data_IF_696362283559
#
_entry.id   IF_696362283559
#
_cell.length_a   1.000
_cell.length_b   1.000
_cell.length_c   1.000
_cell.angle_alpha   90.00
_cell.angle_beta   90.00
_cell.angle_gamma   90.00
#
_symmetry.space_group_name_H-M   'P 1'
#
loop_
_entity.id
_entity.type
_entity.pdbx_description
1 polymer ?
#
# COMPACT_ATOMS: atom_id res chain seq x y z
N UNK A 1 -21.45 -31.42 3.71
CA UNK A 1 -22.30 -30.02 4.66
C UNK A 1 -22.62 -29.74 5.65
N UNK A 2 -22.68 -28.82 6.34
CA UNK A 2 -23.31 -29.06 8.08
C UNK A 2 -24.27 -28.33 7.13
N UNK A 3 -25.92 -29.30 8.13
CA UNK A 3 -27.40 -28.85 8.28
C UNK A 3 -27.13 -27.69 8.86
N UNK A 4 -27.99 -26.38 8.89
CA UNK A 4 -28.33 -25.12 9.63
C UNK A 4 -28.03 -25.59 11.22
N UNK A 5 -29.37 -26.22 11.31
CA UNK A 5 -29.12 -26.51 13.24
C UNK A 5 -27.61 -27.22 13.73
N UNK A 6 -27.00 -28.11 13.23
CA UNK A 6 -25.78 -28.65 13.36
C UNK A 6 -24.85 -27.12 13.12
N UNK A 7 -24.35 -26.18 12.19
CA UNK A 7 -24.37 -24.76 12.33
C UNK A 7 -23.95 -24.09 13.29
N UNK A 8 -25.67 -23.91 13.99
CA UNK A 8 -25.68 -23.62 15.03
C UNK A 8 -25.21 -24.12 16.48
N UNK A 9 -25.38 -25.52 16.21
CA UNK A 9 -24.78 -26.09 17.38
C UNK A 9 -22.86 -25.87 17.73
N UNK A 10 -22.64 -26.04 16.11
CA UNK A 10 -21.24 -25.61 16.44
C UNK A 10 -20.76 -24.38 16.43
N UNK A 11 -21.41 -23.43 16.51
CA UNK A 11 -21.17 -21.74 16.84
C UNK A 11 -21.57 -22.12 18.12
N UNK A 12 -22.37 -22.28 18.67
CA UNK A 12 -22.42 -22.41 20.14
C UNK A 12 -21.53 -23.27 21.56
N UNK A 13 -20.52 -23.93 20.41
CA UNK A 13 -20.10 -25.14 21.37
C UNK A 13 -20.83 -26.11 21.84
N UNK A 14 -21.64 -26.23 21.18
CA UNK A 14 -22.71 -27.59 21.87
C UNK A 14 -22.66 -28.88 20.84
N UNK A 15 -21.46 -28.57 19.93
CA UNK A 15 -21.59 -29.99 19.04
C UNK A 15 -19.67 -30.00 18.50
N UNK A 16 -19.07 -30.76 18.89
CA UNK A 16 -17.71 -31.23 17.90
C UNK A 16 -17.79 -31.26 16.46
N UNK A 17 -16.92 -30.53 15.95
CA UNK A 17 -16.81 -30.07 14.58
C UNK A 17 -15.93 -31.58 14.00
N UNK A 18 -15.88 -32.04 13.18
CA UNK A 18 -15.09 -33.13 12.72
C UNK A 18 -13.77 -32.32 11.38
N UNK A 19 -12.61 -32.83 12.05
CA UNK A 19 -11.40 -31.95 11.24
C UNK A 19 -11.50 -32.01 9.85
N UNK A 20 -12.51 -32.78 8.89
CA UNK A 20 -12.43 -33.20 7.24
C UNK A 20 -13.67 -32.72 7.11
N UNK A 21 -14.40 -31.79 7.90
CA UNK A 21 -15.48 -30.71 7.86
C UNK A 21 -15.26 -28.86 8.03
N UNK A 22 -13.88 -29.02 8.85
CA UNK A 22 -13.42 -27.97 9.51
C UNK A 22 -12.84 -27.28 8.25
N UNK A 23 -12.46 -27.85 6.99
CA UNK A 23 -11.33 -27.31 6.24
C UNK A 23 -12.55 -26.29 5.34
N UNK A 24 -13.46 -27.45 4.87
CA UNK A 24 -13.98 -26.81 3.44
C UNK A 24 -14.85 -25.32 4.42
N UNK A 25 -15.33 -25.34 5.45
CA UNK A 25 -15.89 -24.13 6.30
C UNK A 25 -14.99 -23.03 6.14
N UNK A 26 -13.94 -23.43 6.72
CA UNK A 26 -12.40 -22.44 6.84
C UNK A 26 -12.08 -21.47 5.19
N UNK A 27 -11.91 -22.07 4.54
CA UNK A 27 -12.20 -22.07 3.07
C UNK A 27 -13.25 -21.13 2.41
N UNK A 28 -14.37 -21.44 3.19
CA UNK A 28 -15.96 -20.21 2.84
C UNK A 28 -15.70 -18.65 3.18
N UNK A 29 -14.91 -19.05 4.34
CA UNK A 29 -14.94 -17.68 5.47
C UNK A 29 -13.76 -17.31 4.94
N UNK A 30 -12.76 -17.66 4.22
CA UNK A 30 -11.54 -17.04 3.14
C UNK A 30 -10.36 -17.31 4.04
N UNK A 31 -10.70 -18.14 5.46
CA UNK A 31 -9.44 -18.25 6.18
C UNK A 31 -8.69 -19.72 5.97
N UNK A 32 -7.19 -19.48 6.51
CA UNK A 32 -6.55 -20.51 6.21
C UNK A 32 -6.29 -21.53 7.70
N UNK A 33 -5.86 -22.90 7.73
CA UNK A 33 -5.87 -23.48 8.76
C UNK A 33 -4.49 -22.66 9.80
N UNK A 34 -3.44 -22.10 9.47
CA UNK A 34 -2.81 -21.31 10.18
C UNK A 34 -3.37 -20.20 10.52
N UNK A 35 -4.20 -19.37 9.81
CA UNK A 35 -4.80 -18.44 10.42
C UNK A 35 -6.04 -18.40 11.50
N UNK A 36 -7.07 -19.61 11.35
CA UNK A 36 -7.61 -20.06 12.44
C UNK A 36 -7.04 -20.20 13.68
N UNK A 37 -6.08 -20.66 13.70
CA UNK A 37 -5.36 -21.38 14.61
C UNK A 37 -4.23 -20.27 15.32
N UNK A 38 -3.91 -19.44 14.60
CA UNK A 38 -3.15 -17.68 15.11
C UNK A 38 -4.40 -17.19 16.07
N UNK A 39 -5.54 -17.26 14.93
CA UNK A 39 -7.28 -16.74 15.83
C UNK A 39 -7.48 -17.33 16.92
N UNK A 40 -7.85 -18.44 17.47
CA UNK A 40 -7.73 -19.21 18.17
C UNK A 40 -6.96 -18.91 19.41
N UNK A 41 -5.83 -19.12 19.07
CA UNK A 41 -4.89 -19.17 19.92
C UNK A 41 -4.48 -17.91 20.99
N UNK A 42 -5.29 -16.10 20.55
CA UNK A 42 -4.96 -14.84 20.66
C UNK A 42 -6.53 -14.54 21.51
N UNK A 43 -7.45 -15.36 21.90
CA UNK A 43 -8.24 -14.98 22.36
C UNK A 43 -9.10 -14.14 21.94
N UNK A 44 -9.23 -13.33 21.03
CA UNK A 44 -9.70 -12.50 20.90
C UNK A 44 -11.60 -11.94 20.91
N UNK A 45 -12.02 -11.65 22.12
CA UNK A 45 -12.97 -11.73 22.55
C UNK A 45 -13.89 -10.23 22.33
N UNK A 46 -14.33 -10.51 21.30
CA UNK A 46 -15.14 -8.92 20.47
C UNK A 46 -16.38 -9.24 20.64
N UNK A 47 -17.32 -7.90 20.68
CA UNK A 47 -18.64 -8.03 20.08
C UNK A 47 -19.00 -8.59 18.87
N UNK A 48 -19.44 -9.87 18.35
CA UNK A 48 -19.55 -10.21 17.44
C UNK A 48 -20.41 -9.15 16.71
N UNK A 49 -19.93 -9.03 14.99
CA UNK A 49 -21.07 -8.43 14.22
C UNK A 49 -22.37 -9.14 13.93
N UNK A 50 -23.25 -9.10 13.27
CA UNK A 50 -24.51 -8.93 12.73
C UNK A 50 -24.42 -9.94 11.80
N UNK A 51 -25.02 -10.59 10.99
CA UNK A 51 -24.52 -11.33 9.70
C UNK A 51 -24.96 -10.02 8.75
N UNK A 52 -26.02 -9.12 8.76
CA UNK A 52 -26.20 -7.57 8.30
C UNK A 52 -25.36 -6.51 8.14
N UNK A 53 -24.28 -6.70 9.44
CA UNK A 53 -22.97 -5.83 9.26
C UNK A 53 -22.00 -6.28 8.55
N UNK A 54 -21.63 -7.41 8.50
CA UNK A 54 -20.73 -8.45 8.19
C UNK A 54 -20.88 -8.67 6.49
N UNK A 55 -22.43 -8.59 6.17
CA UNK A 55 -22.58 -8.50 4.65
C UNK A 55 -22.62 -7.20 4.21
N UNK A 56 -22.93 -6.13 4.43
CA UNK A 56 -22.51 -4.79 4.57
C UNK A 56 -21.13 -4.24 3.88
N UNK A 57 -20.33 -4.81 4.81
CA UNK A 57 -18.88 -4.21 5.00
C UNK A 57 -18.10 -5.04 3.42
N UNK A 58 -18.24 -6.39 3.18
CA UNK A 58 -18.28 -7.62 2.73
C UNK A 58 -18.51 -7.06 0.87
N UNK A 59 -19.66 -6.25 1.12
CA UNK A 59 -20.41 -5.91 -0.23
C UNK A 59 -19.49 -4.83 -0.65
N UNK A 60 -19.23 -3.58 0.08
CA UNK A 60 -18.08 -2.74 -0.26
C UNK A 60 -16.92 -3.36 -0.52
N UNK A 61 -16.47 -4.10 0.30
CA UNK A 61 -15.42 -4.45 -0.02
C UNK A 61 -14.82 -5.36 -1.59
N UNK A 62 -15.99 -6.07 -1.72
CA UNK A 62 -16.32 -6.76 -3.11
C UNK A 62 -16.50 -5.98 -4.45
N UNK A 63 -17.10 -5.11 -3.96
CA UNK A 63 -17.53 -3.35 -5.05
C UNK A 63 -15.70 -2.92 -5.31
N UNK A 64 -15.51 -2.79 -4.28
CA UNK A 64 -13.76 -2.06 -4.53
C UNK A 64 -13.13 -3.04 -5.41
N UNK A 65 -13.18 -4.35 -4.88
CA UNK A 65 -12.58 -5.30 -5.40
C UNK A 65 -12.55 -5.08 -7.04
N UNK A 66 -13.67 -4.85 -7.55
CA UNK A 66 -14.03 -4.90 -8.87
C UNK A 66 -13.80 -3.65 -9.51
N UNK A 67 -14.06 -2.45 -8.92
CA UNK A 67 -13.99 -1.44 -9.69
C UNK A 67 -13.27 -0.17 -8.20
N UNK A 68 -11.88 -0.61 -8.25
CA UNK A 68 -11.25 0.28 -7.66
C UNK A 68 -11.16 1.36 -7.10
N UNK A 69 -11.99 2.54 -8.22
CA UNK A 69 -12.12 3.95 -8.39
C UNK A 69 -13.84 4.50 -8.23
N UNK A 70 -14.45 3.33 -7.70
CA UNK A 70 -15.97 3.84 -7.85
C UNK A 70 -16.35 4.40 -6.65
N UNK A 71 -17.37 5.03 -6.86
CA UNK A 71 -17.52 6.14 -5.76
C UNK A 71 -18.33 5.44 -4.64
N UNK A 72 -17.70 6.09 -3.43
CA UNK A 72 -18.56 5.21 -2.29
C UNK A 72 -19.23 6.23 -1.84
N UNK A 73 -20.80 5.65 -1.67
CA UNK A 73 -21.90 6.27 -0.68
C UNK A 73 -21.04 6.76 0.53
N UNK A 74 -22.12 7.77 1.43
CA UNK A 74 -22.13 8.24 2.92
C UNK A 74 -22.02 6.43 3.94
N UNK A 75 -23.53 5.70 3.53
CA UNK A 75 -23.78 4.38 3.81
C UNK A 75 -22.94 3.46 3.57
N UNK A 76 -22.28 3.18 2.19
CA UNK A 76 -21.45 2.48 2.49
C UNK A 76 -20.06 3.06 3.10
N UNK A 77 -19.07 4.35 3.49
CA UNK A 77 -18.71 4.61 3.87
C UNK A 77 -18.69 4.16 5.18
N UNK A 78 -19.93 4.54 6.17
CA UNK A 78 -20.19 4.31 7.39
C UNK A 78 -19.99 2.13 7.45
N UNK A 79 -20.62 1.50 6.86
CA UNK A 79 -21.00 0.33 6.65
C UNK A 79 -19.21 -0.58 6.33
N UNK A 80 -18.18 -0.10 5.93
CA UNK A 80 -17.03 -0.29 5.89
C UNK A 80 -16.25 0.14 7.23
N UNK A 81 -16.29 1.74 7.58
CA UNK A 81 -15.54 2.03 8.66
C UNK A 81 -16.33 0.65 9.96
N UNK A 82 -17.58 0.33 9.89
CA UNK A 82 -18.27 -0.10 10.97
C UNK A 82 -17.64 -1.61 11.40
N UNK A 83 -17.76 -2.15 10.25
CA UNK A 83 -17.04 -3.17 9.84
C UNK A 83 -15.70 -3.72 10.19
N UNK A 84 -14.70 -2.69 9.59
CA UNK A 84 -13.11 -2.73 10.34
C UNK A 84 -13.10 -2.23 11.46
N UNK A 85 -13.53 -1.65 12.53
CA UNK A 85 -13.77 -1.31 13.63
C UNK A 85 -14.16 -2.30 14.55
N UNK A 86 -15.42 -2.73 13.97
CA UNK A 86 -16.27 -4.12 15.10
C UNK A 86 -15.82 -5.50 14.63
N UNK A 87 -15.52 -5.81 13.69
CA UNK A 87 -14.47 -7.10 13.29
C UNK A 87 -14.22 -7.59 14.43
N UNK A 88 -14.10 -9.17 14.99
CA UNK A 88 -13.53 -9.85 16.26
C UNK A 88 -12.10 -9.94 14.90
N UNK A 89 -11.71 -10.37 13.91
CA UNK A 89 -10.87 -10.63 13.35
C UNK A 89 -10.76 -10.45 12.04
N UNK A 90 -9.42 -9.94 10.94
CA UNK A 90 -10.22 -10.29 9.40
C UNK A 90 -8.63 -11.13 9.10
N UNK A 91 -9.39 -11.66 8.12
CA UNK A 91 -8.43 -12.81 7.17
C UNK A 91 -7.65 -12.05 6.23
N UNK A 92 -6.26 -12.86 6.01
CA UNK A 92 -5.10 -11.43 5.47
C UNK A 92 -5.72 -10.96 4.03
N UNK A 93 -6.95 -11.91 3.50
CA UNK A 93 -7.36 -11.22 2.49
C UNK A 93 -8.03 -9.95 2.67
N UNK A 94 -8.76 -9.95 3.82
CA UNK A 94 -9.45 -8.84 4.38
C UNK A 94 -9.12 -7.63 4.94
N UNK A 95 -7.76 -8.54 5.53
CA UNK A 95 -6.62 -7.04 5.36
C UNK A 95 -6.31 -6.31 4.55
N UNK A 96 -5.82 -6.92 3.59
CA UNK A 96 -4.71 -6.45 2.07
C UNK A 96 -6.45 -5.55 1.31
N UNK A 97 -7.00 -5.89 1.14
CA UNK A 97 -8.74 -5.20 0.97
C UNK A 97 -8.78 -3.80 1.52
N UNK A 98 -8.82 -3.62 3.40
CA UNK A 98 -9.27 -3.10 3.67
C UNK A 98 -8.16 -2.04 3.53
N UNK A 99 -6.95 -2.42 3.31
CA UNK A 99 -5.22 -1.58 3.43
C UNK A 99 -6.05 -0.82 2.05
N UNK A 100 -6.20 -0.83 1.20
CA UNK A 100 -6.97 -0.26 -0.15
C UNK A 100 -8.05 0.54 0.16
N UNK A 101 -8.76 -0.15 0.76
CA UNK A 101 -9.97 0.59 1.11
C UNK A 101 -10.03 1.66 1.75
N UNK A 102 -8.84 1.66 2.92
CA UNK A 102 -8.61 2.63 4.06
C UNK A 102 -8.53 4.26 3.51
N UNK A 103 -7.33 3.93 2.07
CA UNK A 103 -7.31 5.32 1.16
C UNK A 103 -8.46 6.07 0.70
N UNK A 104 -9.95 5.29 0.89
CA UNK A 104 -10.91 6.38 0.26
C UNK A 104 -11.78 7.08 1.52
N UNK A 105 -11.32 6.66 2.61
CA UNK A 105 -11.86 6.96 3.94
C UNK A 105 -11.30 8.76 4.18
N UNK A 106 -11.88 9.46 4.66
CA UNK A 106 -11.60 10.61 5.08
C UNK A 106 -9.96 10.45 6.34
N UNK A 107 -9.56 11.23 6.15
CA UNK A 107 -7.78 11.03 6.70
C UNK A 107 -8.01 10.79 8.09
N UNK A 108 -8.61 11.40 8.79
CA UNK A 108 -9.19 10.69 10.14
C UNK A 108 -9.42 9.55 10.93
N UNK A 109 -10.60 9.18 9.49
CA UNK A 109 -11.25 7.86 9.60
C UNK A 109 -10.03 6.18 9.02
N UNK A 110 -9.75 6.86 7.86
CA UNK A 110 -8.26 6.10 7.65
C UNK A 110 -7.28 5.79 8.23
N UNK A 111 -6.68 6.27 9.03
CA UNK A 111 -5.87 6.66 10.17
C UNK A 111 -6.49 5.50 11.43
N UNK A 112 -7.25 5.60 11.92
CA UNK A 112 -8.00 5.09 12.77
C UNK A 112 -8.19 3.44 12.64
N UNK A 113 -8.65 3.05 11.12
CA UNK A 113 -8.72 1.81 10.42
C UNK A 113 -7.17 1.58 9.98
N UNK A 114 -6.50 1.58 9.55
CA UNK A 114 -5.05 1.54 9.57
C UNK A 114 -3.99 1.01 10.87
N UNK A 115 -4.47 1.99 11.59
CA UNK A 115 -4.21 1.85 13.70
C UNK A 115 -4.56 0.53 13.87
N UNK A 116 -5.97 -0.06 13.50
CA UNK A 116 -6.55 -1.44 13.57
C UNK A 116 -5.79 -2.25 12.84
N UNK A 117 -5.24 -2.06 11.87
CA UNK A 117 -4.92 -3.35 10.81
C UNK A 117 -3.41 -3.79 11.36
N UNK A 118 -2.91 -2.77 11.21
CA UNK A 118 -1.55 -2.91 12.38
C UNK A 118 -1.17 -3.55 13.65
N UNK A 119 -2.42 -3.37 14.66
CA UNK A 119 -2.68 -3.83 15.56
C UNK A 119 -2.80 -5.59 15.59
N UNK A 120 -3.80 -5.91 14.35
CA UNK A 120 -4.29 -7.12 13.56
C UNK A 120 -3.44 -8.22 13.34
N UNK A 121 -2.31 -7.18 12.20
CA UNK A 121 -1.52 -8.19 11.69
C UNK A 121 -0.16 -8.12 12.82
N UNK A 122 0.31 -7.67 14.06
CA UNK A 122 1.01 -8.10 14.50
C UNK A 122 0.74 -8.80 15.70
N UNK A 123 -0.67 -9.47 15.91
CA UNK A 123 -0.88 -10.88 16.29
C UNK A 123 -0.16 -11.55 15.90
N UNK A 124 -0.22 -11.91 14.61
CA UNK A 124 0.27 -12.90 13.85
C UNK A 124 1.44 -12.85 12.60
N UNK A 125 2.13 -12.01 13.42
CA UNK A 125 3.53 -11.50 12.78
C UNK A 125 4.59 -12.60 12.31
N UNK A 126 4.43 -13.92 12.87
CA UNK A 126 4.91 -15.06 12.75
C UNK A 126 4.69 -16.15 11.77
N UNK A 127 3.22 -15.91 10.84
CA UNK A 127 2.88 -16.07 9.61
C UNK A 127 3.38 -15.55 8.38
N UNK A 128 3.87 -16.00 7.18
CA UNK A 128 4.53 -15.28 6.23
C UNK A 128 3.74 -14.28 5.43
N UNK A 129 2.72 -14.70 5.08
CA UNK A 129 1.53 -13.43 4.80
C UNK A 129 0.96 -12.58 5.12
N UNK A 130 1.32 -12.54 6.83
CA UNK A 130 1.09 -11.74 7.48
C UNK A 130 2.18 -10.67 7.35
N UNK A 131 3.57 -11.12 7.54
CA UNK A 131 4.31 -10.21 7.73
C UNK A 131 4.44 -9.43 6.37
N UNK A 132 4.36 -9.77 5.46
CA UNK A 132 4.40 -9.54 3.82
C UNK A 132 3.33 -8.08 4.02
N UNK A 133 1.73 -8.29 4.61
CA UNK A 133 1.14 -7.40 4.55
C UNK A 133 0.92 -6.17 5.55
N UNK A 134 2.18 -6.54 6.68
CA UNK A 134 2.66 -5.78 7.91
C UNK A 134 3.50 -4.95 6.85
N UNK A 135 4.92 -5.24 6.25
CA UNK A 135 5.23 -4.44 5.25
C UNK A 135 4.83 -3.64 4.33
N UNK A 136 3.35 -4.18 3.14
CA UNK A 136 3.49 -2.86 2.33
C UNK A 136 2.30 -2.53 3.34
N UNK A 137 1.43 -2.54 4.24
CA UNK A 137 0.93 -1.68 5.44
C UNK A 137 2.10 -0.23 5.41
N UNK A 138 2.52 -0.74 6.22
CA UNK A 138 3.75 0.07 6.84
C UNK A 138 4.45 1.66 5.78
N UNK A 139 5.54 0.60 4.98
CA UNK A 139 5.18 1.18 3.63
C UNK A 139 3.95 2.12 3.17
N UNK A 140 3.25 1.50 2.53
CA UNK A 140 2.11 2.51 2.24
C UNK A 140 2.35 3.37 3.25
N UNK A 141 1.66 3.61 4.47
CA UNK A 141 2.11 4.68 5.22
C UNK A 141 3.14 5.80 5.20
N UNK A 142 4.37 5.19 5.07
CA UNK A 142 5.49 5.94 4.89
C UNK A 142 5.49 6.84 4.09
N UNK A 143 5.12 6.09 2.37
CA UNK A 143 4.93 7.19 1.57
C UNK A 143 3.77 8.07 1.46
N UNK A 144 2.40 7.34 2.06
CA UNK A 144 1.62 9.03 1.94
C UNK A 144 2.35 9.82 3.02
N UNK A 145 3.02 9.51 4.10
CA UNK A 145 3.62 10.48 5.32
C UNK A 145 4.79 11.22 4.19
N UNK A 146 5.48 10.93 3.72
CA UNK A 146 6.81 11.53 3.19
C UNK A 146 5.99 12.30 1.75
N UNK A 147 5.32 12.08 0.82
CA UNK A 147 4.57 12.69 -0.13
C UNK A 147 3.75 13.75 0.67
N UNK A 148 3.08 13.75 1.97
CA UNK A 148 2.20 14.75 2.16
C UNK A 148 4.04 16.22 3.32
N UNK A 149 4.80 15.56 3.48
CA UNK A 149 5.97 16.21 3.66
C UNK A 149 5.91 15.74 5.45
N UNK A 150 5.21 15.14 5.90
CA UNK A 150 5.32 14.64 7.30
C UNK A 150 7.02 13.94 7.47
N UNK A 151 7.92 14.60 7.77
CA UNK A 151 9.41 13.75 7.33
C UNK A 151 9.35 12.91 8.99
N UNK A 152 8.79 13.53 9.86
CA UNK A 152 8.89 12.86 11.18
C UNK A 152 8.17 11.79 11.24
N UNK A 153 7.09 11.70 10.71
CA UNK A 153 6.41 10.72 10.92
C UNK A 153 6.36 9.46 9.41
N UNK A 154 6.89 10.07 8.63
CA UNK A 154 7.54 8.80 7.56
C UNK A 154 8.77 8.59 8.30
N UNK A 155 9.83 8.98 8.50
CA UNK A 155 10.99 8.19 9.27
C UNK A 155 10.66 7.21 10.03
N UNK A 156 9.95 7.61 11.07
CA UNK A 156 9.53 6.16 11.85
C UNK A 156 8.63 5.25 11.63
N UNK A 157 7.82 5.60 10.31
CA UNK A 157 7.26 4.28 9.36
C UNK A 157 8.19 3.55 9.15
N UNK A 158 9.40 3.92 8.34
CA UNK A 158 10.27 3.41 7.31
C UNK A 158 11.50 2.44 8.44
N UNK A 159 12.07 3.31 9.48
CA UNK A 159 12.54 2.77 9.85
C UNK A 159 11.69 1.41 10.62
N UNK A 160 10.75 1.50 11.58
CA UNK A 160 9.25 0.02 11.31
C UNK A 160 9.78 -0.74 10.16
N UNK A 161 9.43 -0.26 8.98
CA UNK A 161 10.05 -1.11 7.85
C UNK A 161 11.04 -1.79 7.37
N UNK A 162 12.06 -1.69 7.93
CA UNK A 162 13.40 -2.23 7.83
C UNK A 162 13.32 -3.58 8.80
N UNK A 163 12.32 -3.50 9.56
CA UNK A 163 12.20 -4.50 10.97
C UNK A 163 11.76 -5.83 9.88
N UNK A 164 11.13 -5.98 8.49
CA UNK A 164 10.50 -6.79 7.67
C UNK A 164 11.27 -7.59 6.39
N UNK A 165 12.02 -6.53 6.16
CA UNK A 165 13.32 -6.44 4.98
C UNK A 165 14.08 -5.97 5.07
N UNK A 166 15.57 -7.45 4.38
CA UNK A 166 16.69 -7.33 5.21
C UNK A 166 17.75 -7.59 3.71
N UNK A 167 16.70 -7.54 2.97
CA UNK A 167 17.69 -8.34 1.32
C UNK A 167 16.85 -7.89 0.36
N UNK A 168 17.43 -7.37 -1.07
CA UNK A 168 16.97 -7.11 -2.25
C UNK A 168 16.13 -5.79 -2.48
N UNK A 169 15.58 -5.33 -3.84
CA UNK A 169 15.11 -3.87 -4.16
C UNK A 169 14.61 -3.65 -3.10
N UNK A 170 13.68 -4.16 -2.09
CA UNK A 170 12.71 -3.72 -1.04
C UNK A 170 13.38 -3.01 -0.19
N UNK A 171 14.43 -3.96 0.22
CA UNK A 171 15.37 -3.29 1.04
C UNK A 171 15.94 -1.94 1.02
N UNK A 172 16.68 -1.89 -0.09
CA UNK A 172 17.22 -0.93 -0.95
C UNK A 172 16.53 0.33 -1.33
N UNK A 173 15.67 0.42 -1.81
CA UNK A 173 13.85 0.70 -1.81
C UNK A 173 14.35 1.93 -0.44
N UNK A 174 13.51 1.28 0.74
CA UNK A 174 14.02 1.68 2.04
C UNK A 174 14.84 2.21 2.63
N UNK A 175 16.14 2.35 2.22
CA UNK A 175 17.58 2.79 2.74
C UNK A 175 17.34 3.79 1.77
N UNK A 176 17.62 4.35 0.33
CA UNK A 176 16.81 5.21 -0.57
C UNK A 176 15.69 5.97 -0.19
N UNK A 177 14.79 5.93 0.35
CA UNK A 177 13.82 6.89 0.71
C UNK A 177 14.05 7.63 2.33
N UNK A 178 14.67 6.55 2.94
CA UNK A 178 15.12 7.10 4.40
C UNK A 178 16.25 8.73 3.95
N UNK A 179 17.53 8.19 2.97
CA UNK A 179 18.42 8.91 2.58
C UNK A 179 17.80 10.46 2.31
N UNK A 180 16.92 10.31 1.25
CA UNK A 180 15.95 11.27 1.16
C UNK A 180 14.82 12.26 2.38
N UNK A 181 14.98 11.33 3.33
CA UNK A 181 14.26 12.30 4.74
C UNK A 181 15.20 12.89 5.86
N UNK A 182 16.54 12.80 5.00
CA UNK A 182 17.43 13.53 6.02
C UNK A 182 17.43 15.03 5.84
N UNK A 183 18.28 16.15 7.09
CA UNK A 183 17.58 17.17 7.27
C UNK A 183 18.91 17.82 6.10
N UNK A 184 18.77 18.03 4.94
CA UNK A 184 20.16 18.39 4.08
C UNK A 184 18.96 19.01 3.08
N UNK A 185 19.75 20.04 2.17
CA UNK A 185 19.59 20.98 1.02
C UNK A 185 19.08 19.61 -0.33
N UNK A 186 18.23 19.85 -1.33
CA UNK A 186 18.15 19.44 -2.17
C UNK A 186 19.15 18.51 -2.84
N UNK A 187 19.61 19.71 -3.08
CA UNK A 187 21.25 19.04 -3.81
C UNK A 187 21.90 18.22 -3.52
N UNK A 188 22.14 18.20 -2.01
CA UNK A 188 23.23 17.38 -0.94
C UNK A 188 22.51 15.55 -1.29
N UNK A 189 20.87 15.65 -1.15
CA UNK A 189 20.15 14.37 -1.10
C UNK A 189 19.86 13.71 -2.50
N UNK A 190 20.10 14.99 -3.61
CA UNK A 190 20.11 14.32 -4.94
C UNK A 190 21.47 13.58 -5.01
N UNK A 191 22.97 14.33 -4.18
CA UNK A 191 24.21 13.60 -4.71
C UNK A 191 23.97 12.28 -3.54
N UNK A 192 23.54 12.74 -2.82
CA UNK A 192 23.10 10.84 -1.55
C UNK A 192 22.78 10.17 -2.15
N UNK A 193 21.54 10.42 -3.38
CA UNK A 193 20.48 9.10 -3.70
C UNK A 193 20.98 8.61 -5.50
N UNK A 194 21.82 9.63 -6.05
CA UNK A 194 22.07 9.81 -6.98
C UNK A 194 23.07 7.82 -7.27
N UNK A 195 24.33 7.28 -6.61
CA UNK A 195 24.38 6.12 -6.38
C UNK A 195 23.28 4.64 -6.51
N UNK A 196 22.13 4.91 -5.97
CA UNK A 196 21.49 4.48 -5.83
C UNK A 196 21.01 3.90 -7.41
N UNK A 197 19.98 5.24 -7.78
CA UNK A 197 19.67 5.09 -9.34
C UNK A 197 20.06 4.60 -10.45
N UNK A 198 21.90 5.00 -9.97
CA UNK A 198 22.97 4.83 -10.79
C UNK A 198 23.04 3.20 -10.95
N UNK A 199 23.74 3.03 -10.18
CA UNK A 199 23.73 1.43 -9.85
C UNK A 199 22.09 0.36 -10.08
N UNK A 200 20.85 1.12 -10.08
CA UNK A 200 19.89 0.39 -10.43
C UNK A 200 19.97 0.14 -11.53
N UNK A 201 20.04 1.68 -12.62
CA UNK A 201 20.09 1.90 -13.76
C UNK A 201 20.83 0.58 -14.58
N UNK A 202 22.14 0.49 -14.35
CA UNK A 202 23.77 -0.25 -14.78
C UNK A 202 23.33 -1.23 -14.57
N UNK A 203 22.70 -1.94 -13.47
CA UNK A 203 21.94 -3.45 -13.41
C UNK A 203 20.94 -3.86 -14.49
N UNK A 204 20.47 -2.88 -15.18
CA UNK A 204 19.94 -3.34 -16.43
C UNK A 204 18.22 -2.94 -16.00
N UNK A 205 18.17 -3.08 -14.71
CA UNK A 205 16.87 -2.77 -13.95
C UNK A 205 15.73 -1.44 -14.18
N UNK A 206 15.94 -0.86 -15.16
CA UNK A 206 15.96 0.87 -15.64
C UNK A 206 14.16 1.01 -14.93
N UNK A 207 13.55 0.32 -14.96
CA UNK A 207 12.25 0.52 -14.56
C UNK A 207 12.30 0.84 -12.93
N UNK A 208 12.97 0.04 -12.60
CA UNK A 208 13.24 0.54 -11.05
C UNK A 208 13.89 1.52 -10.39
N UNK A 209 15.07 1.82 -11.85
CA UNK A 209 15.56 2.93 -11.25
C UNK A 209 14.92 4.25 -11.86
N UNK A 210 13.96 4.14 -12.48
CA UNK A 210 12.66 5.11 -12.88
C UNK A 210 11.86 5.51 -11.62
N UNK A 211 11.43 4.33 -11.27
CA UNK A 211 10.98 4.49 -10.03
C UNK A 211 11.58 5.15 -8.61
N UNK A 212 12.74 4.99 -8.67
CA UNK A 212 13.32 5.55 -7.50
C UNK A 212 13.72 7.17 -7.75
N UNK A 213 13.77 7.11 -9.78
CA UNK A 213 13.73 8.69 -9.36
C UNK A 213 12.42 9.47 -9.22
N UNK A 214 11.45 8.68 -9.66
CA UNK A 214 10.01 9.22 -9.22
C UNK A 214 9.53 9.57 -7.90
N UNK A 215 9.95 8.58 -6.78
CA UNK A 215 9.77 8.50 -5.66
C UNK A 215 10.67 9.71 -5.27
N UNK A 216 11.66 10.23 -5.48
CA UNK A 216 12.75 11.36 -5.24
C UNK A 216 12.11 12.50 -5.26
N UNK A 217 12.12 12.27 -6.57
CA UNK A 217 10.83 13.60 -6.80
C UNK A 217 9.74 13.92 -6.12
N UNK A 218 8.83 13.24 -5.92
CA UNK A 218 7.51 13.30 -4.80
C UNK A 218 8.16 13.45 -3.65
N UNK A 219 8.96 12.67 -2.96
CA UNK A 219 9.07 13.14 -1.68
C UNK A 219 9.79 14.59 -1.43
N UNK A 220 10.30 14.82 -2.49
CA UNK A 220 11.32 16.60 -2.11
C UNK A 220 10.11 17.07 -2.72
N UNK A 221 9.48 17.09 -3.47
CA UNK A 221 7.96 17.95 -3.84
C UNK A 221 7.13 18.19 -2.27
N UNK A 222 6.64 16.68 -1.98
CA UNK A 222 6.31 17.18 -0.78
C UNK A 222 7.11 17.33 0.39
N UNK A 223 8.18 17.58 0.62
CA UNK A 223 8.77 18.40 1.61
C UNK A 223 9.16 19.88 0.83
N UNK A 224 8.43 20.28 -0.22
CA UNK A 224 8.65 21.59 -0.65
C UNK A 224 10.21 22.57 -1.33
N UNK A 225 11.06 20.94 -1.33
CA UNK A 225 12.43 21.43 -1.59
C UNK A 225 13.19 21.19 -3.07
N UNK A 226 12.06 20.25 -4.07
CA UNK A 226 12.50 19.95 -5.09
C UNK A 226 12.67 21.15 -6.03
N UNK A 227 13.86 21.31 -6.52
CA UNK A 227 14.59 22.63 -6.96
C UNK A 227 13.49 23.10 -8.19
N UNK A 228 13.45 22.04 -9.09
CA UNK A 228 12.95 22.11 -10.18
C UNK A 228 13.12 20.75 -10.54
N UNK A 229 12.19 20.52 -11.88
CA UNK A 229 12.49 18.91 -12.80
C UNK A 229 13.85 19.10 -13.77
N UNK A 230 14.61 18.40 -13.49
CA UNK A 230 15.86 17.50 -13.69
C UNK A 230 15.80 16.78 -15.01
N UNK A 231 16.63 16.60 -16.33
CA UNK A 231 16.45 15.80 -17.69
C UNK A 231 15.84 14.49 -17.31
N UNK A 232 16.89 13.49 -15.83
CA UNK A 232 16.46 12.55 -15.35
C UNK A 232 15.32 11.99 -15.32
N UNK A 233 14.52 12.97 -14.76
CA UNK A 233 12.94 13.08 -14.09
C UNK A 233 12.29 13.30 -15.12
N UNK A 234 12.67 13.95 -16.53
CA UNK A 234 12.17 14.22 -17.69
C UNK A 234 12.33 12.73 -18.31
N UNK A 235 12.97 12.03 -18.48
CA UNK A 235 13.53 10.46 -18.87
C UNK A 235 12.84 9.43 -18.73
N UNK A 236 12.76 9.65 -16.87
CA UNK A 236 12.26 9.13 -16.17
C UNK A 236 10.31 8.62 -16.51
N UNK A 237 10.08 10.20 -16.44
CA UNK A 237 8.33 10.07 -17.91
C UNK A 237 8.49 10.00 -18.95
N UNK A 238 9.13 10.23 -19.61
CA UNK A 238 9.13 10.20 -21.15
C UNK A 238 9.63 8.42 -21.47
N UNK A 239 9.73 7.66 -20.55
CA UNK A 239 9.86 6.38 -20.72
C UNK A 239 8.22 5.80 -20.24
N UNK A 240 7.78 6.13 -19.27
CA UNK A 240 6.63 6.21 -18.79
C UNK A 240 5.74 6.11 -19.56
N UNK A 241 5.59 7.12 -19.97
CA UNK A 241 4.44 7.79 -21.40
C UNK A 241 4.51 6.92 -22.50
N UNK A 242 6.34 6.35 -23.26
CA UNK A 242 6.72 5.63 -24.06
C UNK A 242 5.90 4.28 -23.84
N UNK A 243 6.14 3.40 -22.90
CA UNK A 243 5.58 2.36 -22.29
C UNK A 243 3.94 1.87 -21.89
N UNK A 244 3.31 2.81 -21.65
CA UNK A 244 2.08 2.98 -21.12
C UNK A 244 1.07 2.90 -22.69
N UNK A 245 0.13 2.01 -22.84
CA UNK A 245 -0.78 1.87 -24.43
C UNK A 245 -1.49 3.64 -24.43
N UNK A 246 -1.79 4.28 -25.40
CA UNK A 246 -1.82 5.47 -25.32
C UNK A 246 -3.66 5.88 -24.74
N UNK A 247 -4.01 4.86 -24.78
CA UNK A 247 -5.93 4.71 -24.00
C UNK A 247 -5.54 4.91 -22.31
N UNK A 248 -4.18 4.65 -21.72
CA UNK A 248 -4.62 4.06 -20.58
C UNK A 248 -3.90 5.45 -20.22
N UNK A 249 -2.70 6.34 -20.72
CA UNK A 249 -2.79 7.09 -19.71
C UNK A 249 -3.69 8.46 -19.33
N UNK A 250 -4.90 8.67 -20.20
CA UNK A 250 -6.41 9.28 -20.03
C UNK A 250 -7.14 8.89 -19.31
N UNK A 251 -6.91 6.93 -19.24
CA UNK A 251 -7.88 7.02 -18.30
C UNK A 251 -7.18 6.39 -16.65
N UNK A 252 -6.34 6.78 -16.49
CA UNK A 252 -5.23 6.99 -14.98
C UNK A 252 -5.39 8.24 -15.18
N UNK A 253 -5.57 9.40 -16.08
CA UNK A 253 -5.57 10.43 -15.45
C UNK A 253 -4.82 11.47 -15.20
N UNK A 254 -3.45 10.89 -16.01
CA UNK A 254 -2.54 11.54 -16.41
C UNK A 254 -2.33 12.21 -17.49
N UNK A 255 -2.42 13.61 -17.11
CA UNK A 255 -2.61 14.24 -17.77
C UNK A 255 -0.82 15.34 -17.47
N UNK A 256 0.41 14.83 -18.71
CA UNK A 256 1.42 15.47 -18.18
C UNK A 256 1.56 16.79 -18.25
N UNK A 257 0.70 17.75 -19.23
CA UNK A 257 0.23 19.29 -19.07
C UNK A 257 0.16 19.44 -17.66
N UNK A 258 -0.74 18.71 -16.99
CA UNK A 258 -0.91 19.14 -15.71
C UNK A 258 0.02 19.08 -14.49
N UNK A 259 1.43 18.66 -15.29
CA UNK A 259 2.39 18.54 -13.95
C UNK A 259 2.93 20.31 -13.80
N UNK A 260 2.93 20.57 -12.53
CA UNK A 260 3.32 21.78 -12.13
C UNK A 260 4.63 21.41 -12.65
N UNK A 261 5.01 23.24 -13.19
CA UNK A 261 6.78 23.27 -14.00
C UNK A 261 6.93 22.14 -14.60
N UNK A 262 6.78 21.35 -15.28
CA UNK A 262 6.42 20.59 -16.38
C UNK A 262 6.90 21.20 -17.49
N UNK A 263 5.80 21.82 -17.96
CA UNK A 263 5.85 22.70 -19.91
C UNK A 263 6.78 23.55 -19.24
N UNK A 264 7.15 24.49 -18.52
CA UNK A 264 8.64 25.45 -18.44
C UNK A 264 9.68 24.39 -18.35
N UNK A 265 10.21 23.62 -18.13
CA UNK A 265 10.85 22.49 -18.23
C UNK A 265 11.45 21.85 -19.81
N UNK A 266 10.13 21.58 -20.09
CA UNK A 266 9.82 21.09 -21.51
C UNK A 266 10.77 22.09 -22.77
N UNK A 267 10.14 23.71 -21.72
CA UNK A 267 10.47 24.64 -23.18
C UNK A 267 9.48 24.13 -24.68
N UNK A 268 10.39 24.18 -25.41
CA UNK A 268 9.99 23.95 -26.42
C UNK A 268 10.12 22.24 -26.99
N UNK A 269 10.96 21.42 -26.49
CA UNK A 269 11.05 20.28 -26.47
C UNK A 269 9.68 19.07 -26.38
N UNK A 270 9.87 18.15 -26.39
CA UNK A 270 8.48 16.95 -26.21
C UNK A 270 9.09 16.38 -25.24
N UNK A 271 8.27 15.14 -24.95
CA UNK A 271 8.38 14.42 -23.60
C UNK A 271 9.82 13.27 -24.57
N UNK A 272 9.35 13.49 -26.02
CA UNK A 272 10.22 11.87 -26.78
C UNK A 272 11.53 12.29 -26.68
N UNK A 273 12.20 14.12 -26.70
CA UNK A 273 13.36 14.20 -26.99
C UNK A 273 14.24 13.71 -25.43
N UNK A 274 13.53 13.51 -24.77
CA UNK A 274 14.06 12.81 -23.62
C UNK A 274 14.73 11.23 -23.53
N UNK A 275 13.88 10.58 -24.42
CA UNK A 275 13.82 9.17 -23.96
C UNK A 275 15.27 8.52 -23.51
N UNK A 276 16.41 8.77 -24.04
CA UNK A 276 17.41 8.42 -23.47
C UNK A 276 18.32 9.18 -22.57
N UNK A 277 17.42 10.12 -22.36
CA UNK A 277 18.25 10.47 -20.49
C UNK A 277 18.38 9.39 -19.71
N UNK A 278 19.78 9.74 -19.55
CA UNK A 278 20.24 8.53 -18.47
C UNK A 278 20.42 9.45 -17.13
N UNK A 279 20.32 8.70 -15.93
CA UNK A 279 20.76 9.49 -14.93
C UNK A 279 22.86 9.15 -15.20
N UNK A 280 23.68 10.44 -14.18
CA UNK A 280 24.56 10.19 -13.84
C UNK A 280 24.76 10.47 -12.80
N UNK A 281 26.14 9.48 -12.76
CA UNK A 281 27.46 9.56 -11.34
C UNK A 281 27.68 11.47 -11.76
N UNK A 282 27.58 12.26 -10.99
CA UNK A 282 27.97 13.72 -10.73
C UNK A 282 29.12 13.60 -10.36
#
# INVERSE_FOLDING_TARGET
MLSARQAIRVENGTSELKARDLIPILARLGLTPNEFQAQLSNNLSFKPLTAPEILAGQAVLRKLSRWVDWALTSAEIAALKHYALAASALSIQEILQMQLASTRLDPVSGAIVRKRLVRDLQVYQDAPGYREAMFSLITNNAYSEAFAGHVVAAKAAFDQAHQYVHDGYAALQLVFNQALLADSPAGALYQETEPFVFGVWRLGERHLADGLIDNRRHILMGRKIHPRWLPEEIGALARLNASAPPAALPEAGLDWASFPGLREALGTHSLTDYLQAEPKLG
#
